data_IF_093581372102
#
_entry.id   IF_093581372102
#
_cell.length_a   1.000
_cell.length_b   1.000
_cell.length_c   1.000
_cell.angle_alpha   90.00
_cell.angle_beta   90.00
_cell.angle_gamma   90.00
#
_symmetry.space_group_name_H-M   'P 1'
#
loop_
_entity.id
_entity.type
_entity.pdbx_description
1 polymer ?
#
# COMPACT_ATOMS: atom_id res chain seq x y z
N UNK A 1 -0.51 75.32 4.31
CA UNK A 1 -0.41 75.52 5.55
C UNK A 1 -0.96 74.71 6.40
N UNK A 2 0.13 74.07 7.25
CA UNK A 2 -0.26 72.79 8.19
C UNK A 2 -1.08 72.21 8.39
N UNK A 3 -0.91 70.57 8.28
CA UNK A 3 -0.17 69.50 8.69
C UNK A 3 -0.31 69.24 10.49
N UNK A 4 -1.07 68.20 10.50
CA UNK A 4 -1.67 67.58 11.82
C UNK A 4 -0.57 66.51 11.64
N UNK A 5 0.98 65.89 12.27
CA UNK A 5 2.03 64.96 12.54
C UNK A 5 0.97 63.62 12.74
N UNK A 6 1.61 62.73 12.29
CA UNK A 6 0.96 61.15 12.38
C UNK A 6 2.23 61.46 14.02
N UNK A 7 1.34 60.42 14.78
CA UNK A 7 2.39 60.06 15.90
C UNK A 7 1.83 58.35 15.97
N UNK A 8 2.59 57.24 15.61
CA UNK A 8 2.56 55.84 15.70
C UNK A 8 4.05 55.55 15.50
N UNK A 9 4.91 55.42 16.29
CA UNK A 9 5.84 54.83 16.00
C UNK A 9 5.97 53.70 17.55
N UNK A 10 6.42 52.71 16.11
CA UNK A 10 7.03 51.36 16.99
C UNK A 10 7.65 50.97 15.89
N UNK A 11 8.94 50.81 15.70
CA UNK A 11 10.06 49.75 15.07
C UNK A 11 10.67 48.67 15.59
N UNK A 12 11.00 48.15 14.46
CA UNK A 12 11.98 46.90 15.12
C UNK A 12 11.05 45.87 15.90
N UNK A 13 11.28 44.46 14.70
CA UNK A 13 11.99 43.52 14.66
C UNK A 13 12.01 43.02 13.36
N UNK A 14 13.65 42.85 12.31
CA UNK A 14 13.55 42.47 11.60
C UNK A 14 14.78 41.75 11.55
N UNK A 15 15.05 40.76 11.95
CA UNK A 15 16.18 39.56 11.20
C UNK A 15 15.36 37.74 11.40
N UNK A 16 15.85 37.00 10.66
CA UNK A 16 16.64 36.36 9.52
C UNK A 16 17.64 35.98 10.30
N UNK A 17 17.93 34.59 10.41
CA UNK A 17 19.21 33.81 10.18
C UNK A 17 18.64 32.54 10.22
N UNK A 18 19.28 31.56 9.39
CA UNK A 18 18.73 30.37 9.20
C UNK A 18 19.45 29.38 9.49
N UNK A 19 18.82 27.87 10.11
CA UNK A 19 19.53 26.48 10.47
C UNK A 19 21.24 26.57 10.92
N UNK A 20 20.97 25.24 11.68
CA UNK A 20 21.35 23.98 10.67
C UNK A 20 20.44 23.13 11.36
N UNK A 21 20.69 21.77 10.35
CA UNK A 21 19.55 20.21 10.10
C UNK A 21 19.80 19.65 11.51
N UNK A 22 18.77 18.90 11.89
CA UNK A 22 18.88 17.45 12.33
C UNK A 22 18.03 16.40 11.49
N UNK A 23 18.90 15.80 11.29
CA UNK A 23 18.53 14.10 10.09
C UNK A 23 17.88 13.70 11.30
N UNK A 24 17.25 13.18 11.78
CA UNK A 24 16.75 11.69 12.37
C UNK A 24 15.69 10.36 11.66
N UNK A 25 15.83 9.66 10.97
CA UNK A 25 14.95 8.68 10.02
C UNK A 25 13.74 9.19 9.75
N UNK A 26 13.90 9.11 8.18
CA UNK A 26 13.62 8.31 7.53
C UNK A 26 12.58 7.04 7.64
N UNK A 27 11.35 7.19 7.74
CA UNK A 27 10.15 5.95 6.85
C UNK A 27 9.16 6.46 6.02
N UNK A 28 10.11 6.96 5.17
CA UNK A 28 8.67 7.80 3.84
C UNK A 28 8.38 6.10 3.59
N UNK A 29 7.29 5.21 3.80
CA UNK A 29 6.09 4.44 2.85
C UNK A 29 5.23 5.74 2.10
N UNK A 30 4.82 5.44 0.97
CA UNK A 30 3.90 6.53 0.91
C UNK A 30 2.75 6.11 1.53
N UNK A 31 2.03 6.74 2.75
CA UNK A 31 1.25 7.10 3.44
C UNK A 31 -0.06 6.78 2.35
N UNK A 32 -0.90 6.36 1.87
CA UNK A 32 -1.67 6.40 1.11
C UNK A 32 -2.63 7.56 2.08
N UNK A 33 -3.33 8.34 1.91
CA UNK A 33 -3.88 9.64 2.25
C UNK A 33 -5.19 8.94 1.81
N UNK A 34 -5.63 8.90 3.26
CA UNK A 34 -7.19 8.26 3.92
C UNK A 34 -7.79 9.74 4.19
N UNK A 35 -7.98 10.51 3.11
CA UNK A 35 -8.66 11.60 3.05
C UNK A 35 -9.74 11.50 4.02
N UNK A 36 -9.51 12.26 5.88
CA UNK A 36 -10.15 12.05 6.77
C UNK A 36 -11.48 13.23 6.94
N UNK A 37 -12.34 12.76 6.38
CA UNK A 37 -13.58 13.59 6.65
C UNK A 37 -14.30 12.90 7.90
N UNK A 38 -14.35 14.02 9.29
CA UNK A 38 -14.64 13.48 10.92
C UNK A 38 -16.14 12.63 11.13
N UNK A 39 -17.04 11.65 9.85
CA UNK A 39 -17.61 11.46 10.01
C UNK A 39 -17.20 9.82 10.37
N UNK A 40 -17.27 9.27 11.33
CA UNK A 40 -16.71 7.72 11.38
C UNK A 40 -16.80 6.96 10.78
N UNK A 41 -15.90 6.43 9.60
CA UNK A 41 -15.88 5.39 9.01
C UNK A 41 -15.44 4.19 9.70
N UNK A 42 -16.53 4.05 10.37
CA UNK A 42 -15.82 2.29 11.13
C UNK A 42 -16.79 1.23 10.05
N UNK A 43 -14.99 0.87 9.44
CA UNK A 43 -15.46 -0.51 8.92
C UNK A 43 -16.49 -0.94 8.90
N UNK A 44 -17.44 -1.59 7.95
CA UNK A 44 -18.67 -2.39 8.19
C UNK A 44 -18.45 -3.64 8.63
N UNK A 45 -19.03 -4.44 9.69
CA UNK A 45 -18.84 -5.62 10.09
C UNK A 45 -18.64 -7.09 9.13
N UNK A 46 -19.13 -6.52 8.13
CA UNK A 46 -19.08 -7.60 6.95
C UNK A 46 -17.48 -7.78 6.40
N UNK A 47 -16.68 -6.39 6.17
CA UNK A 47 -15.47 -5.92 5.65
C UNK A 47 -14.55 -6.69 6.91
N UNK A 48 -14.73 -6.44 8.27
CA UNK A 48 -13.82 -7.56 8.70
C UNK A 48 -13.95 -8.55 9.44
N UNK A 49 -15.17 -9.33 9.04
CA UNK A 49 -15.45 -10.81 9.40
C UNK A 49 -14.48 -11.28 7.91
N UNK A 50 -14.67 -10.45 6.55
CA UNK A 50 -14.23 -11.16 5.58
C UNK A 50 -12.46 -11.08 5.58
N UNK A 51 -12.34 -9.57 6.20
CA UNK A 51 -10.74 -9.77 5.89
C UNK A 51 -9.97 -10.62 7.32
N UNK A 52 -10.88 -11.04 8.15
CA UNK A 52 -10.47 -12.05 9.16
C UNK A 52 -10.29 -13.61 8.83
N UNK A 53 -11.20 -13.74 8.10
CA UNK A 53 -11.39 -14.67 7.45
C UNK A 53 -10.53 -15.21 6.54
N UNK A 54 -9.69 -13.90 5.39
CA UNK A 54 -8.60 -14.13 4.49
C UNK A 54 -7.30 -14.52 5.53
N UNK A 55 -6.86 -13.64 6.29
CA UNK A 55 -5.65 -14.13 7.12
C UNK A 55 -5.51 -14.88 8.40
N UNK A 56 -7.10 -15.55 8.41
CA UNK A 56 -6.92 -17.10 9.11
C UNK A 56 -6.35 -18.24 7.79
N UNK A 57 -6.92 -18.07 6.35
CA UNK A 57 -6.83 -18.42 5.43
C UNK A 57 -5.56 -18.55 5.01
N UNK A 58 -4.59 -17.25 4.90
CA UNK A 58 -3.30 -17.17 4.17
C UNK A 58 -2.16 -18.18 5.03
N UNK A 59 -3.02 -17.49 6.78
CA UNK A 59 -1.94 -18.24 7.59
C UNK A 59 -2.37 -20.09 7.65
N UNK A 60 -3.08 -20.36 7.10
CA UNK A 60 -2.88 -22.02 7.08
C UNK A 60 -2.37 -22.51 5.65
N UNK A 61 -2.05 -21.44 4.74
CA UNK A 61 -1.77 -21.61 3.44
C UNK A 61 -2.54 -21.98 2.45
N UNK A 62 -3.83 -21.55 2.60
CA UNK A 62 -4.81 -21.79 1.95
C UNK A 62 -4.74 -20.23 1.06
N UNK A 63 -3.99 -19.77 -0.14
CA UNK A 63 -3.69 -19.03 -0.60
C UNK A 63 -4.43 -18.60 -1.38
N UNK A 64 -5.52 -19.57 -1.90
CA UNK A 64 -6.69 -19.49 -2.95
C UNK A 64 -7.85 -19.25 -2.62
N UNK A 65 -7.69 -18.81 -1.06
CA UNK A 65 -9.25 -18.12 -0.50
C UNK A 65 -8.96 -16.70 -1.16
N UNK A 66 -10.69 -15.56 -1.64
CA UNK A 66 -11.44 -14.81 -1.62
C UNK A 66 -12.00 -14.34 -0.92
N UNK A 67 -12.21 -12.69 -0.53
CA UNK A 67 -13.16 -12.55 -0.13
C UNK A 67 -14.41 -12.74 -0.96
N UNK A 68 -15.45 -12.90 0.02
CA UNK A 68 -17.06 -13.07 -0.63
C UNK A 68 -17.62 -11.94 -0.59
N UNK A 69 -17.68 -11.16 -1.78
CA UNK A 69 -18.51 -9.59 -2.21
C UNK A 69 -19.89 -9.39 -2.17
N UNK A 70 -20.33 -10.42 -2.24
CA UNK A 70 -22.21 -10.68 -2.53
C UNK A 70 -22.83 -10.18 -1.27
N UNK A 71 -21.95 -10.02 -0.02
CA UNK A 71 -22.87 -9.42 1.12
C UNK A 71 -22.20 -8.11 1.31
N UNK A 72 -21.42 -7.60 0.62
CA UNK A 72 -20.76 -6.42 0.34
C UNK A 72 -21.28 -5.53 -0.75
N UNK A 73 -21.63 -3.94 -0.26
CA UNK A 73 -21.77 -3.08 -1.26
C UNK A 73 -21.33 -1.69 -1.00
N UNK A 74 -21.45 -1.06 -1.97
CA UNK A 74 -20.66 0.19 -2.26
C UNK A 74 -18.90 0.28 -1.80
N UNK A 75 -18.60 1.27 -1.17
CA UNK A 75 -17.54 1.33 -0.95
C UNK A 75 -16.87 -0.04 -0.18
N UNK A 76 -17.49 -1.00 0.78
CA UNK A 76 -16.90 -1.95 1.03
C UNK A 76 -16.77 -3.31 0.19
N UNK A 77 -17.05 -3.30 -0.79
CA UNK A 77 -17.56 -4.25 -1.87
C UNK A 77 -16.03 -3.90 -2.55
N UNK A 78 -15.61 -2.53 -3.20
CA UNK A 78 -14.92 -2.03 -3.97
C UNK A 78 -13.48 -1.91 -3.31
N UNK A 79 -13.30 -2.50 -1.73
CA UNK A 79 -12.47 -2.89 -0.86
C UNK A 79 -11.96 -4.29 -0.46
N UNK A 80 -13.32 -4.95 -0.37
CA UNK A 80 -12.77 -6.54 -0.38
C UNK A 80 -12.73 -6.80 -2.25
N UNK A 81 -12.86 -5.89 -3.19
CA UNK A 81 -12.33 -6.61 -4.94
C UNK A 81 -10.87 -6.02 -4.27
N UNK A 82 -10.61 -4.78 -4.11
CA UNK A 82 -9.10 -4.56 -4.78
C UNK A 82 -7.92 -5.26 -3.64
N UNK A 83 -9.32 -5.85 -2.58
CA UNK A 83 -7.65 -7.00 -1.30
C UNK A 83 -8.00 -8.20 -2.59
N UNK A 84 -9.29 -9.07 -3.29
CA UNK A 84 -8.68 -10.18 -4.16
C UNK A 84 -7.40 -10.02 -4.82
N UNK A 85 -7.53 -8.67 -5.62
CA UNK A 85 -6.67 -7.99 -6.79
C UNK A 85 -5.42 -7.76 -5.89
N UNK A 86 -5.16 -7.37 -4.77
CA UNK A 86 -4.03 -7.68 -4.59
C UNK A 86 -3.55 -9.02 -4.05
N UNK A 87 -4.23 -10.15 -3.70
CA UNK A 87 -4.08 -11.43 -3.37
C UNK A 87 -3.59 -11.77 -4.70
N UNK A 88 -4.23 -11.42 -5.43
CA UNK A 88 -3.84 -12.23 -7.28
C UNK A 88 -2.87 -12.30 -7.56
N UNK A 89 -2.20 -10.81 -7.47
CA UNK A 89 -1.04 -9.65 -7.93
C UNK A 89 0.07 -10.87 -7.42
N UNK A 90 -0.32 -11.22 -5.94
CA UNK A 90 1.14 -11.88 -5.06
C UNK A 90 1.25 -13.35 -5.52
N UNK A 91 0.18 -13.96 -5.49
CA UNK A 91 -0.46 -15.41 -5.90
C UNK A 91 0.28 -15.66 -7.20
N UNK A 92 0.24 -15.23 -8.36
CA UNK A 92 0.26 -15.45 -9.28
C UNK A 92 1.87 -15.73 -9.55
N UNK A 93 2.86 -15.18 -9.11
CA UNK A 93 3.82 -15.06 -8.99
C UNK A 93 4.63 -16.23 -8.21
N UNK A 94 4.14 -16.36 -7.07
CA UNK A 94 4.07 -17.20 -6.31
C UNK A 94 3.77 -18.83 -6.83
N UNK A 95 2.65 -19.00 -7.59
CA UNK A 95 2.56 -20.57 -8.01
C UNK A 95 3.23 -20.90 -9.02
N UNK A 96 3.98 -19.67 -10.19
CA UNK A 96 4.91 -19.84 -11.38
C UNK A 96 6.15 -20.82 -10.40
N UNK A 97 6.42 -19.74 -9.92
CA UNK A 97 7.85 -20.34 -8.91
C UNK A 97 7.85 -21.74 -8.42
N UNK A 98 6.71 -21.82 -7.77
CA UNK A 98 6.41 -23.27 -7.19
C UNK A 98 6.48 -24.24 -8.44
N UNK A 99 5.59 -24.46 -9.40
CA UNK A 99 5.65 -25.06 -10.42
C UNK A 99 6.98 -24.92 -11.11
N UNK A 100 7.74 -24.15 -11.09
CA UNK A 100 9.37 -24.21 -12.02
C UNK A 100 10.01 -25.01 -10.88
N UNK A 101 9.91 -24.81 -9.75
CA UNK A 101 10.96 -25.17 -8.58
C UNK A 101 10.78 -27.16 -8.37
N UNK A 102 8.91 -26.91 -8.76
CA UNK A 102 8.75 -28.65 -9.14
C UNK A 102 9.00 -29.27 -10.13
N UNK A 103 9.32 -28.66 -11.54
CA UNK A 103 9.47 -29.23 -12.58
C UNK A 103 11.03 -29.66 -12.61
N UNK A 104 11.69 -28.61 -11.59
CA UNK A 104 13.42 -28.88 -11.56
C UNK A 104 13.89 -29.72 -11.18
N UNK A 105 12.84 -29.98 -9.50
CA UNK A 105 13.05 -31.36 -8.82
C UNK A 105 12.97 -32.54 -9.27
N UNK A 106 12.42 -32.59 -10.47
CA UNK A 106 11.30 -33.79 -11.52
C UNK A 106 12.41 -34.10 -12.49
N UNK A 107 13.70 -33.24 -12.71
CA UNK A 107 14.86 -33.32 -13.53
C UNK A 107 14.86 -32.45 -15.09
N UNK A 108 13.57 -32.16 -15.20
CA UNK A 108 13.04 -31.35 -15.90
C UNK A 108 13.73 -29.75 -15.91
N UNK A 109 14.23 -29.34 -16.93
CA UNK A 109 14.43 -27.84 -17.14
C UNK A 109 13.51 -27.20 -17.90
N UNK A 110 12.73 -26.46 -17.34
CA UNK A 110 12.19 -25.38 -17.95
C UNK A 110 12.24 -24.28 -18.48
N UNK A 111 11.58 -23.73 -20.09
CA UNK A 111 11.89 -22.94 -20.85
C UNK A 111 11.83 -21.70 -20.17
N UNK A 112 12.67 -20.63 -20.02
CA UNK A 112 13.08 -18.98 -19.72
C UNK A 112 11.68 -18.70 -19.17
N UNK A 113 11.19 -17.99 -18.54
CA UNK A 113 10.19 -17.72 -18.09
C UNK A 113 9.95 -16.32 -18.80
N UNK A 114 8.87 -16.01 -19.48
CA UNK A 114 8.65 -14.92 -20.44
C UNK A 114 7.62 -14.03 -19.97
N UNK A 115 6.72 -14.27 -18.94
CA UNK A 115 5.68 -13.45 -18.80
C UNK A 115 6.15 -12.22 -17.86
N UNK A 116 5.71 -11.28 -18.44
CA UNK A 116 5.82 -9.97 -17.80
C UNK A 116 5.62 -9.64 -16.60
N UNK A 117 6.22 -9.14 -15.30
CA UNK A 117 6.14 -8.95 -14.25
C UNK A 117 6.39 -8.09 -13.69
N UNK A 118 6.24 -7.06 -12.53
CA UNK A 118 6.18 -5.65 -11.93
C UNK A 118 7.38 -5.57 -11.04
N UNK A 119 7.90 -4.77 -11.09
CA UNK A 119 8.99 -4.55 -9.26
C UNK A 119 9.48 -5.97 -9.20
N UNK A 120 9.63 -6.23 -7.77
CA UNK A 120 10.38 -7.33 -7.25
C UNK A 120 10.02 -8.62 -8.01
N UNK A 121 8.80 -9.07 -8.68
CA UNK A 121 8.57 -10.21 -9.21
C UNK A 121 9.63 -10.63 -10.46
N UNK A 122 9.90 -9.58 -11.19
CA UNK A 122 11.18 -10.09 -12.19
C UNK A 122 12.15 -10.66 -11.26
N UNK A 123 12.73 -10.18 -9.95
CA UNK A 123 13.58 -11.24 -9.56
C UNK A 123 13.26 -12.83 -9.57
N UNK A 124 12.23 -12.94 -9.29
CA UNK A 124 11.69 -14.46 -9.46
C UNK A 124 12.06 -15.27 -10.86
N UNK A 125 11.81 -14.23 -12.02
CA UNK A 125 11.31 -14.31 -13.21
C UNK A 125 13.23 -14.58 -13.52
N UNK A 126 14.08 -13.86 -13.21
CA UNK A 126 15.70 -13.87 -13.66
C UNK A 126 15.94 -15.25 -13.03
N UNK A 127 16.08 -15.57 -11.76
CA UNK A 127 16.63 -16.50 -11.10
C UNK A 127 15.87 -18.27 -11.54
N UNK A 128 14.77 -18.31 -12.52
CA UNK A 128 14.38 -19.63 -12.75
C UNK A 128 14.30 -19.65 -14.09
#
# INVERSE_FOLDING_TARGET
MSSKINKNIFVRSNASAAAPARMEKNSDSPKLALVTNPDSSSLSTVVLQQVQALIKAIKAGKLETRADLSAASGNDRELLNGINEMLDAVINPLGVAAHYVDRIAKGDIPEKITDEYHGDFNTIKDNL
#
